data_IF_261982397903
#
_entry.id   IF_261982397903
#
_cell.length_a   1.000
_cell.length_b   1.000
_cell.length_c   1.000
_cell.angle_alpha   90.00
_cell.angle_beta   90.00
_cell.angle_gamma   90.00
#
_symmetry.space_group_name_H-M   'P 1'
#
loop_
_entity.id
_entity.type
_entity.pdbx_description
1 polymer ?
#
# COMPACT_ATOMS: atom_id res chain seq x y z
N UNK A 1 -9.19 16.29 16.99
CA UNK A 1 -10.60 16.94 15.77
C UNK A 1 -9.95 18.17 15.20
N UNK A 2 -9.62 19.60 15.73
CA UNK A 2 -9.74 20.78 15.46
C UNK A 2 -8.68 21.09 14.31
N UNK A 3 -7.68 20.49 13.93
CA UNK A 3 -7.19 20.82 12.65
C UNK A 3 -8.12 20.68 11.48
N UNK A 4 -9.33 19.61 10.84
CA UNK A 4 -9.96 20.00 10.16
C UNK A 4 -10.92 21.14 10.23
N UNK A 5 -11.40 21.23 11.80
CA UNK A 5 -12.69 22.06 11.59
C UNK A 5 -12.16 23.68 11.51
N UNK A 6 -11.05 23.70 12.28
CA UNK A 6 -10.29 25.16 12.19
C UNK A 6 -8.70 25.69 11.46
N UNK A 7 -8.15 24.36 11.33
CA UNK A 7 -6.81 24.80 10.86
C UNK A 7 -6.98 25.28 9.04
N UNK A 8 -5.63 25.84 9.15
CA UNK A 8 -5.80 27.10 7.71
C UNK A 8 -5.08 26.16 6.60
N UNK A 9 -5.99 25.57 5.47
CA UNK A 9 -5.13 25.29 4.45
C UNK A 9 -4.29 25.78 4.31
N UNK A 10 -3.00 25.15 3.90
CA UNK A 10 -1.72 25.34 3.37
C UNK A 10 -1.12 24.97 2.44
N UNK A 11 -0.91 25.14 1.37
CA UNK A 11 -1.07 24.73 0.17
C UNK A 11 0.63 24.72 -0.13
N UNK A 12 1.68 23.98 -0.56
CA UNK A 12 2.79 24.26 -0.65
C UNK A 12 3.17 25.01 -2.60
N UNK A 13 4.07 25.55 -2.43
CA UNK A 13 4.13 26.41 -4.24
C UNK A 13 4.45 25.72 -5.42
N UNK A 14 5.03 24.86 -5.22
CA UNK A 14 5.12 23.76 -6.25
C UNK A 14 3.97 23.25 -7.61
N UNK A 15 2.40 23.76 -6.39
CA UNK A 15 1.11 23.28 -7.30
C UNK A 15 0.48 24.38 -8.09
N UNK A 16 -0.17 24.09 -9.47
CA UNK A 16 -0.41 24.89 -10.11
C UNK A 16 -1.55 25.50 -9.99
N UNK A 17 -1.86 27.18 -10.21
CA UNK A 17 -2.76 28.09 -10.09
C UNK A 17 -3.98 26.91 -9.90
N UNK A 18 -4.32 26.32 -10.83
CA UNK A 18 -5.81 25.25 -11.46
C UNK A 18 -5.62 24.12 -10.08
N UNK A 19 -4.30 23.37 -9.66
CA UNK A 19 -4.59 22.43 -8.92
C UNK A 19 -4.89 23.06 -7.59
N UNK A 20 -4.19 24.21 -7.32
CA UNK A 20 -4.59 24.70 -5.67
C UNK A 20 -6.07 25.32 -5.30
N UNK A 21 -6.54 26.16 -6.97
CA UNK A 21 -7.69 26.43 -6.77
C UNK A 21 -8.86 25.08 -6.87
N UNK A 22 -8.43 24.04 -7.44
CA UNK A 22 -9.40 22.63 -7.06
C UNK A 22 -9.36 22.05 -5.88
N UNK A 23 -8.22 21.97 -5.19
CA UNK A 23 -7.68 21.85 -3.78
C UNK A 23 -8.82 22.44 -2.66
N UNK A 24 -8.40 23.70 -2.79
CA UNK A 24 -9.49 24.91 -1.68
C UNK A 24 -11.43 24.10 -1.96
N UNK A 25 -11.48 24.53 -3.17
CA UNK A 25 -13.14 24.05 -3.46
C UNK A 25 -13.11 23.01 -2.96
N UNK A 26 -12.63 21.97 -3.37
CA UNK A 26 -13.10 20.33 -2.68
C UNK A 26 -13.01 20.52 -1.13
N UNK A 27 -11.84 21.58 -0.62
CA UNK A 27 -11.98 20.84 1.13
C UNK A 27 -12.19 22.33 1.53
N UNK A 28 -13.79 23.00 0.95
CA UNK A 28 -14.71 23.90 1.92
C UNK A 28 -15.39 22.97 3.15
N UNK A 29 -15.17 23.68 3.78
CA UNK A 29 -16.15 23.44 5.17
C UNK A 29 -17.15 22.75 5.34
N UNK A 30 -18.19 24.30 4.57
CA UNK A 30 -19.17 23.69 4.28
C UNK A 30 -19.73 22.97 3.20
N UNK A 31 -19.87 21.80 3.39
CA UNK A 31 -20.51 20.97 2.02
C UNK A 31 -21.25 21.71 1.01
N UNK A 32 -22.12 22.18 1.39
CA UNK A 32 -23.23 23.18 0.27
C UNK A 32 -22.21 24.38 -0.72
N UNK A 33 -21.19 24.33 -0.19
CA UNK A 33 -20.30 25.45 -1.02
C UNK A 33 -18.56 24.68 -1.73
N UNK A 34 -18.57 23.65 -1.33
CA UNK A 34 -17.82 22.27 -1.81
C UNK A 34 -18.32 22.21 -3.25
N UNK A 35 -16.96 22.18 -4.01
CA UNK A 35 -17.41 21.63 -5.25
C UNK A 35 -17.90 20.26 -5.67
N UNK A 36 -18.66 19.61 -6.34
CA UNK A 36 -19.18 18.42 -6.28
C UNK A 36 -20.74 18.26 -5.49
N UNK A 37 -20.71 19.52 -4.34
CA UNK A 37 -22.05 19.50 -3.51
C UNK A 37 -23.14 20.31 -3.71
N UNK A 38 -23.53 20.78 -4.95
CA UNK A 38 -24.41 21.50 -5.58
C UNK A 38 -24.93 20.73 -6.69
N UNK A 39 -26.02 21.03 -7.58
CA UNK A 39 -27.06 20.28 -7.85
C UNK A 39 -26.21 19.67 -9.26
N UNK A 40 -25.04 20.78 -9.77
CA UNK A 40 -24.32 20.24 -10.79
C UNK A 40 -23.60 18.93 -10.43
N UNK A 41 -23.08 18.16 -9.10
CA UNK A 41 -22.16 17.53 -8.82
C UNK A 41 -21.06 17.23 -9.29
N UNK A 42 -21.11 15.87 -9.86
CA UNK A 42 -19.59 15.25 -11.09
C UNK A 42 -19.54 16.86 -12.19
N UNK A 43 -20.28 16.83 -12.41
CA UNK A 43 -20.17 17.97 -13.77
C UNK A 43 -19.52 19.09 -13.10
N UNK A 44 -19.51 19.44 -12.34
CA UNK A 44 -19.07 21.22 -11.70
C UNK A 44 -17.62 20.48 -11.73
N UNK A 45 -17.17 19.48 -11.66
CA UNK A 45 -15.61 18.80 -10.74
C UNK A 45 -15.31 18.62 -12.49
N UNK A 46 -16.20 18.28 -13.41
CA UNK A 46 -15.82 17.65 -14.54
C UNK A 46 -15.39 19.52 -15.85
N UNK A 47 -16.01 20.06 -15.55
CA UNK A 47 -15.70 21.46 -16.12
C UNK A 47 -14.36 22.31 -15.13
N UNK A 48 -13.78 21.88 -14.43
CA UNK A 48 -12.73 22.51 -13.83
C UNK A 48 -11.97 22.50 -14.73
N UNK A 49 -11.00 23.61 -15.04
CA UNK A 49 -9.67 24.01 -15.85
C UNK A 49 -8.77 22.93 -15.19
N UNK A 50 -8.53 22.54 -13.99
CA UNK A 50 -7.60 21.51 -13.91
C UNK A 50 -7.85 19.74 -14.76
N UNK A 51 -9.11 20.03 -15.04
CA UNK A 51 -9.32 18.87 -16.10
C UNK A 51 -9.71 19.08 -17.24
N UNK A 52 -9.08 20.26 -17.94
CA UNK A 52 -9.35 20.57 -19.32
C UNK A 52 -8.76 19.94 -20.66
N UNK A 53 -7.59 19.00 -20.11
CA UNK A 53 -6.94 18.18 -20.86
C UNK A 53 -7.56 16.70 -20.87
N UNK A 54 -8.74 16.69 -20.04
CA UNK A 54 -9.21 15.26 -19.86
C UNK A 54 -10.36 15.31 -21.29
N UNK A 55 -10.57 14.42 -21.46
CA UNK A 55 -11.73 14.04 -22.79
C UNK A 55 -12.48 12.80 -21.83
N UNK A 56 -13.60 13.06 -20.94
CA UNK A 56 -14.31 12.15 -20.44
C UNK A 56 -14.88 10.78 -21.01
N UNK A 57 -15.27 11.44 -21.98
CA UNK A 57 -15.68 10.20 -22.81
C UNK A 57 -14.61 8.68 -22.89
N UNK A 58 -13.37 9.36 -23.55
CA UNK A 58 -12.33 8.43 -23.88
C UNK A 58 -12.01 7.98 -22.79
N UNK A 59 -12.02 8.60 -21.34
CA UNK A 59 -11.76 7.98 -20.19
C UNK A 59 -12.20 6.99 -19.81
N UNK A 60 -13.73 7.00 -19.83
CA UNK A 60 -14.71 6.22 -19.55
C UNK A 60 -14.57 4.55 -20.24
N UNK A 61 -14.36 4.67 -21.94
CA UNK A 61 -14.48 4.24 -22.51
C UNK A 61 -12.79 3.07 -22.63
N UNK A 62 -12.00 3.78 -21.68
CA UNK A 62 -10.72 3.34 -21.40
C UNK A 62 -9.61 3.39 -22.49
N UNK A 63 -9.92 4.57 -23.33
CA UNK A 63 -8.58 5.04 -24.25
C UNK A 63 -7.86 5.98 -23.92
N UNK A 64 -7.72 6.51 -22.70
CA UNK A 64 -6.46 7.63 -22.55
C UNK A 64 -5.37 6.38 -22.03
N UNK A 65 -4.52 6.58 -22.19
CA UNK A 65 -3.23 5.39 -21.94
C UNK A 65 -3.30 5.82 -20.04
N UNK A 66 -3.24 5.06 -19.19
CA UNK A 66 -2.76 5.63 -18.42
C UNK A 66 -1.24 5.86 -17.60
N UNK A 67 -1.10 6.72 -17.00
CA UNK A 67 0.70 7.62 -16.83
C UNK A 67 1.12 6.62 -16.02
N UNK A 68 0.52 5.64 -15.14
CA UNK A 68 2.08 4.47 -14.29
C UNK A 68 1.01 3.34 -15.06
N UNK A 69 2.42 2.43 -15.59
CA UNK A 69 1.39 0.50 -15.91
C UNK A 69 2.18 0.28 -14.66
N UNK A 70 2.00 -0.38 -13.64
CA UNK A 70 2.70 -1.12 -13.07
C UNK A 70 3.37 -2.72 -13.49
N UNK A 71 4.29 -2.89 -13.65
CA UNK A 71 5.35 -3.72 -14.19
C UNK A 71 4.49 -5.14 -13.36
N UNK A 72 4.46 -6.32 -13.72
CA UNK A 72 3.62 -7.44 -13.60
C UNK A 72 4.39 -8.16 -14.28
N UNK A 73 5.16 -9.57 -13.23
CA UNK A 73 6.31 -10.49 -13.41
C UNK A 73 5.49 -11.51 -14.31
N UNK A 74 3.85 -12.35 -13.48
CA UNK A 74 3.30 -13.20 -13.95
C UNK A 74 1.56 -13.14 -13.45
N UNK A 75 1.06 -13.59 -14.28
CA UNK A 75 -0.92 -13.63 -13.84
C UNK A 75 -0.92 -14.02 -12.10
N UNK A 76 0.36 -14.74 -11.55
CA UNK A 76 -0.21 -14.96 -10.27
C UNK A 76 0.67 -13.57 -9.51
N UNK A 77 1.82 -13.10 -9.92
CA UNK A 77 2.34 -11.91 -9.26
C UNK A 77 1.61 -11.32 -8.02
N UNK A 78 2.36 -11.20 -7.26
CA UNK A 78 1.99 -10.41 -5.98
C UNK A 78 2.67 -9.46 -5.28
N UNK A 79 3.67 -9.03 -6.24
CA UNK A 79 4.44 -8.19 -5.40
C UNK A 79 4.58 -6.84 -5.36
N UNK A 80 3.13 -6.41 -5.63
CA UNK A 80 2.56 -5.41 -5.46
C UNK A 80 1.68 -4.60 -4.15
N UNK A 81 1.56 -6.14 -3.67
CA UNK A 81 1.15 -6.09 -2.48
C UNK A 81 1.84 -6.36 -1.06
N UNK A 82 1.24 -6.21 -0.01
CA UNK A 82 2.26 -5.57 1.38
C UNK A 82 2.57 -7.26 1.40
N UNK A 83 4.10 -7.78 1.85
CA UNK A 83 3.99 -9.07 2.13
C UNK A 83 3.67 -9.32 3.43
N UNK A 84 2.87 -8.57 4.45
CA UNK A 84 2.50 -9.01 5.80
C UNK A 84 1.39 -9.95 5.54
N UNK A 85 0.71 -9.91 4.32
CA UNK A 85 -0.29 -10.40 3.85
C UNK A 85 0.11 -11.75 2.89
N UNK A 86 0.45 -11.26 1.81
CA UNK A 86 1.27 -12.68 0.88
C UNK A 86 1.67 -13.92 1.55
N UNK A 87 2.44 -13.48 2.82
CA UNK A 87 3.17 -14.91 3.53
C UNK A 87 2.60 -15.25 4.79
N UNK A 88 1.08 -14.93 4.71
CA UNK A 88 0.25 -15.65 5.56
C UNK A 88 -0.69 -16.90 4.32
N UNK A 89 -1.26 -18.13 4.77
CA UNK A 89 -1.57 -19.02 4.07
C UNK A 89 -3.16 -18.63 3.93
N UNK A 90 -3.43 -18.55 2.75
CA UNK A 90 -4.61 -18.53 2.54
C UNK A 90 -5.83 -19.28 2.73
N UNK A 91 -5.92 -19.48 4.02
CA UNK A 91 -6.94 -20.46 4.86
C UNK A 91 -8.11 -19.34 5.54
N UNK A 92 -9.23 -19.87 5.58
CA UNK A 92 -10.74 -19.09 6.53
C UNK A 92 -10.17 -19.82 7.86
N UNK A 93 -10.51 -18.31 8.74
CA UNK A 93 -9.68 -18.34 10.09
C UNK A 93 -11.15 -19.60 10.47
N UNK A 94 -11.28 -20.76 11.37
CA UNK A 94 -12.16 -21.22 11.69
C UNK A 94 -13.10 -20.55 13.14
N UNK A 95 -14.29 -20.34 12.59
CA UNK A 95 -15.25 -20.05 13.20
C UNK A 95 -15.99 -21.58 14.18
N UNK A 96 -16.28 -21.54 15.32
CA UNK A 96 -17.24 -22.86 15.70
C UNK A 96 -18.33 -21.98 16.15
N UNK A 97 -18.89 -21.02 15.74
CA UNK A 97 -20.29 -20.37 16.13
C UNK A 97 -21.12 -21.02 14.94
N UNK A 98 -21.75 -21.78 15.34
CA UNK A 98 -23.10 -22.23 14.24
C UNK A 98 -24.55 -20.72 14.82
N UNK A 99 -24.29 -20.52 13.56
CA UNK A 99 -25.49 -19.86 13.65
C UNK A 99 -26.72 -20.09 13.69
N UNK A 100 -27.75 -19.46 14.15
CA UNK A 100 -29.38 -20.07 14.38
C UNK A 100 -29.83 -19.76 13.36
N UNK A 101 -31.00 -20.53 12.88
CA UNK A 101 -31.84 -20.51 11.84
C UNK A 101 -32.78 -19.17 11.22
N UNK A 102 -32.55 -18.36 12.42
CA UNK A 102 -33.47 -16.99 12.72
C UNK A 102 -32.67 -15.84 11.93
N UNK A 103 -30.85 -16.82 12.35
CA UNK A 103 -29.91 -15.26 11.96
C UNK A 103 -29.59 -15.78 10.89
N UNK A 104 -29.76 -16.96 10.57
CA UNK A 104 -29.60 -17.08 8.55
C UNK A 104 -30.73 -16.40 7.60
N UNK A 105 -31.92 -16.39 8.17
CA UNK A 105 -33.12 -15.28 7.50
C UNK A 105 -32.87 -14.32 7.30
N UNK A 106 -31.69 -13.51 8.07
CA UNK A 106 -31.18 -12.40 7.76
C UNK A 106 -30.20 -12.63 6.49
N UNK A 107 -30.18 -13.50 5.62
CA UNK A 107 -29.33 -13.47 4.46
C UNK A 107 -29.77 -13.98 3.07
N UNK A 108 -31.16 -13.80 3.58
CA UNK A 108 -32.23 -14.08 2.43
C UNK A 108 -31.56 -12.86 1.19
N UNK A 109 -31.80 -13.65 -0.20
CA UNK A 109 -31.89 -12.46 -1.01
C UNK A 109 -30.11 -11.95 -1.28
N UNK A 110 -29.21 -12.86 -0.42
CA UNK A 110 -27.51 -11.89 -0.37
C UNK A 110 -27.16 -12.90 -1.66
N UNK A 111 -27.75 -14.09 -1.70
CA UNK A 111 -27.03 -14.83 -2.99
C UNK A 111 -27.10 -13.92 -4.20
N UNK A 112 -25.80 -13.14 -5.07
CA UNK A 112 -25.63 -13.24 -6.38
C UNK A 112 -25.08 -13.11 -7.42
N UNK A 113 -25.48 -13.68 -8.94
CA UNK A 113 -24.45 -13.41 -10.15
C UNK A 113 -24.78 -12.38 -10.95
N UNK A 114 -23.60 -11.49 -11.21
CA UNK A 114 -24.00 -10.52 -12.39
C UNK A 114 -24.05 -11.16 -13.71
N UNK A 115 -24.94 -10.50 -14.86
CA UNK A 115 -25.73 -11.19 -15.52
C UNK A 115 -24.76 -11.11 -16.58
N UNK A 116 -23.87 -10.35 -16.66
CA UNK A 116 -22.27 -10.31 -17.93
C UNK A 116 -21.88 -11.51 -17.17
N UNK A 117 -21.71 -12.29 -16.43
CA UNK A 117 -21.31 -13.03 -15.61
C UNK A 117 -21.62 -14.61 -16.11
N UNK A 118 -22.90 -14.53 -16.34
CA UNK A 118 -24.13 -15.48 -16.91
C UNK A 118 -24.30 -15.33 -18.71
N UNK A 119 -23.97 -14.81 -18.97
CA UNK A 119 -23.76 -14.53 -20.60
C UNK A 119 -22.23 -15.11 -21.25
N UNK A 120 -21.34 -14.72 -20.13
CA UNK A 120 -20.10 -15.07 -20.38
C UNK A 120 -19.99 -16.44 -20.44
N UNK A 121 -20.88 -17.38 -19.49
CA UNK A 121 -20.77 -18.69 -19.42
C UNK A 121 -21.69 -19.39 -20.45
N UNK A 122 -22.64 -19.17 -21.15
CA UNK A 122 -23.28 -19.40 -21.89
C UNK A 122 -22.57 -19.37 -23.46
N UNK A 123 -21.99 -18.24 -23.40
CA UNK A 123 -21.17 -17.89 -24.74
C UNK A 123 -20.33 -18.73 -25.05
N UNK A 124 -19.98 -20.22 -23.58
CA UNK A 124 -19.11 -20.96 -24.28
C UNK A 124 -17.44 -20.45 -23.26
N UNK A 125 -17.12 -20.58 -22.79
CA UNK A 125 -15.52 -20.38 -21.86
C UNK A 125 -15.22 -21.45 -22.10
N UNK A 126 -13.52 -21.59 -23.17
CA UNK A 126 -12.70 -22.85 -22.94
C UNK A 126 -11.98 -22.70 -21.67
N UNK A 127 -12.71 -21.67 -20.41
CA UNK A 127 -11.94 -21.13 -19.47
C UNK A 127 -12.78 -22.23 -18.19
N UNK A 128 -12.76 -23.40 -17.90
CA UNK A 128 -13.07 -23.84 -16.51
C UNK A 128 -12.94 -23.17 -15.75
N UNK A 129 -14.01 -22.48 -15.05
CA UNK A 129 -13.73 -22.06 -13.61
C UNK A 129 -13.53 -23.60 -12.99
N UNK A 130 -12.67 -24.24 -12.10
CA UNK A 130 -12.71 -24.50 -11.03
C UNK A 130 -13.29 -24.50 -10.05
N UNK A 131 -15.07 -24.46 -10.42
CA UNK A 131 -15.71 -24.53 -9.24
C UNK A 131 -15.68 -25.43 -7.99
N UNK A 132 -14.76 -24.60 -6.96
CA UNK A 132 -14.19 -25.43 -5.72
C UNK A 132 -15.54 -25.91 -5.56
N UNK A 133 -15.04 -27.29 -5.59
CA UNK A 133 -16.59 -28.44 -5.36
C UNK A 133 -17.04 -27.98 -3.81
N UNK A 134 -18.48 -28.24 -4.00
CA UNK A 134 -18.98 -27.68 -3.35
C UNK A 134 -18.45 -28.66 -1.89
N UNK A 135 -18.02 -27.91 -0.92
CA UNK A 135 -17.65 -28.92 0.29
C UNK A 135 -18.55 -29.33 0.58
N UNK A 136 -18.31 -30.62 0.55
CA UNK A 136 -19.64 -31.99 1.12
C UNK A 136 -19.73 -31.68 2.45
N UNK A 137 -20.81 -31.02 3.09
CA UNK A 137 -20.73 -31.02 4.55
C UNK A 137 -21.24 -32.03 5.27
N UNK A 138 -20.60 -33.00 4.85
CA UNK A 138 -21.10 -34.72 5.47
C UNK A 138 -20.12 -35.79 5.54
N UNK A 139 -18.81 -35.51 6.37
CA UNK A 139 -17.88 -36.22 6.39
C UNK A 139 -17.20 -35.92 7.83
N UNK A 140 -17.77 -36.34 8.91
CA UNK A 140 -17.34 -35.99 10.04
C UNK A 140 -16.10 -36.61 10.11
N UNK A 141 -14.43 -35.75 10.72
CA UNK A 141 -13.32 -36.46 11.46
C UNK A 141 -13.84 -36.72 12.77
N UNK A 142 -14.94 -37.59 13.10
CA UNK A 142 -14.03 -38.37 14.46
C UNK A 142 -12.89 -39.19 14.31
N UNK A 143 -11.86 -38.67 14.08
CA UNK A 143 -10.79 -39.45 14.95
C UNK A 143 -10.74 -39.37 16.39
N UNK A 144 -10.63 -40.19 17.23
CA UNK A 144 -10.08 -40.42 18.55
C UNK A 144 -8.73 -39.92 18.83
N UNK A 145 -8.39 -38.80 19.25
CA UNK A 145 -7.25 -38.94 19.60
C UNK A 145 -6.77 -39.80 20.31
N UNK A 146 -5.51 -40.19 19.97
CA UNK A 146 -4.73 -41.35 20.43
C UNK A 146 -3.83 -40.62 21.40
N UNK A 147 -3.88 -41.28 22.51
CA UNK A 147 -2.67 -41.10 23.94
C UNK A 147 -1.44 -40.93 23.40
N UNK A 148 -0.49 -40.17 23.80
CA UNK A 148 0.33 -39.75 23.55
C UNK A 148 0.93 -40.27 24.84
N UNK A 149 1.83 -41.37 24.49
CA UNK A 149 2.36 -42.06 26.10
C UNK A 149 3.37 -41.24 25.37
N UNK A 150 4.02 -40.65 26.96
CA UNK A 150 5.50 -39.92 27.53
C UNK A 150 6.12 -40.67 27.66
N UNK A 151 7.56 -41.45 27.08
CA UNK A 151 8.17 -42.30 27.11
C UNK A 151 9.78 -41.19 27.67
N UNK A 152 10.13 -41.46 29.10
CA UNK A 152 11.12 -40.79 29.82
C UNK A 152 12.74 -41.09 28.59
N UNK A 153 13.71 -40.00 28.79
CA UNK A 153 14.97 -40.11 28.01
C UNK A 153 15.48 -41.85 27.75
N UNK A 154 15.89 -41.27 26.47
CA UNK A 154 17.16 -42.26 25.75
C UNK A 154 17.56 -41.47 24.59
N UNK A 155 18.87 -41.31 24.60
CA UNK A 155 20.43 -40.32 24.11
C UNK A 155 19.94 -40.10 23.04
N UNK A 156 20.86 -38.71 22.45
CA UNK A 156 20.81 -38.34 21.36
C UNK A 156 21.90 -39.63 20.30
N UNK A 157 21.79 -39.56 19.60
CA UNK A 157 22.60 -40.53 18.33
C UNK A 157 22.29 -39.59 16.92
N UNK A 158 23.14 -38.94 16.33
CA UNK A 158 23.26 -37.90 15.17
C UNK A 158 23.10 -39.11 13.93
N UNK A 159 22.54 -38.98 13.09
CA UNK A 159 22.27 -39.42 11.45
C UNK A 159 23.14 -38.19 10.83
N UNK A 160 23.58 -38.88 9.37
CA UNK A 160 24.49 -38.25 8.17
C UNK A 160 23.93 -36.96 7.78
N UNK A 161 24.61 -35.85 7.75
CA UNK A 161 24.09 -34.90 6.90
C UNK A 161 23.76 -34.87 5.11
N UNK A 162 22.94 -34.03 4.42
CA UNK A 162 23.22 -34.25 2.90
C UNK A 162 24.23 -33.80 2.41
N UNK A 163 24.25 -34.20 1.26
CA UNK A 163 25.44 -33.85 0.32
C UNK A 163 25.64 -32.53 -0.07
N UNK A 164 26.91 -31.70 -0.17
CA UNK A 164 27.39 -30.57 -0.44
C UNK A 164 27.53 -30.27 -1.54
N UNK A 165 26.59 -29.27 -2.85
CA UNK A 165 27.85 -28.30 -3.84
C UNK A 165 28.47 -28.14 -4.06
N UNK A 166 29.64 -28.64 -4.72
CA UNK A 166 30.59 -28.51 -5.12
C UNK A 166 30.98 -27.08 -5.49
N UNK A 167 31.83 -26.31 -4.78
CA UNK A 167 32.78 -24.83 -5.23
C UNK A 167 33.73 -25.32 -6.13
N UNK A 168 34.00 -24.16 -7.07
CA UNK A 168 35.93 -24.44 -7.67
C UNK A 168 36.62 -24.05 -6.72
N UNK A 169 37.84 -24.60 -7.20
CA UNK A 169 38.93 -23.97 -6.40
C UNK A 169 39.56 -22.33 -6.67
N UNK A 170 39.85 -21.56 -5.31
CA UNK A 170 39.77 -20.26 -5.20
C UNK A 170 41.38 -20.23 -5.87
N UNK A 171 42.00 -18.59 -6.01
CA UNK A 171 43.46 -18.78 -6.19
C UNK A 171 44.22 -18.35 -5.26
N UNK A 172 45.56 -18.60 -5.12
CA UNK A 172 46.58 -18.44 -3.95
C UNK A 172 46.46 -16.61 -3.79
N UNK A 173 46.48 -16.57 -2.49
CA UNK A 173 45.98 -15.52 -1.59
C UNK A 173 47.51 -14.74 -1.70
N UNK A 174 47.67 -13.47 -2.12
CA UNK A 174 48.54 -12.59 -1.54
C UNK A 174 48.49 -11.80 -0.14
N UNK A 175 49.77 -11.77 0.44
CA UNK A 175 50.48 -11.14 1.70
C UNK A 175 49.68 -9.65 1.63
N UNK A 176 48.94 -9.34 2.99
CA UNK A 176 48.44 -8.33 3.51
C UNK A 176 49.54 -6.62 3.44
N UNK A 177 48.78 -5.77 3.18
CA UNK A 177 49.60 -4.94 2.86
C UNK A 177 49.78 -4.27 4.40
N UNK A 178 50.72 -3.39 4.78
CA UNK A 178 50.54 -2.63 6.04
C UNK A 178 49.55 -1.51 6.49
N UNK A 179 49.34 -1.39 7.76
CA UNK A 179 48.08 -0.33 8.05
C UNK A 179 48.59 1.41 7.95
N UNK A 180 47.71 2.13 7.83
CA UNK A 180 48.06 3.55 7.18
C UNK A 180 47.25 3.71 8.30
N UNK A 181 48.16 5.23 8.84
CA UNK A 181 47.64 5.81 9.91
C UNK A 181 46.44 6.32 10.22
N UNK A 182 45.62 6.40 11.13
CA UNK A 182 44.15 6.84 11.95
C UNK A 182 44.61 8.26 10.95
N UNK A 183 43.00 8.45 10.36
CA UNK A 183 42.84 9.89 9.70
C UNK A 183 41.76 10.36 11.05
N UNK A 184 42.26 11.61 11.86
CA UNK A 184 41.71 12.54 12.91
C UNK A 184 40.03 12.76 12.57
N UNK A 185 39.09 13.25 13.25
CA UNK A 185 37.90 13.31 12.74
C UNK A 185 38.04 15.10 12.47
N UNK A 186 37.49 15.80 12.17
CA UNK A 186 37.32 17.14 11.72
C UNK A 186 36.84 17.98 12.40
N UNK A 187 37.71 18.95 12.87
CA UNK A 187 37.09 20.10 13.66
C UNK A 187 36.00 20.66 12.94
N UNK A 188 34.93 21.81 13.90
CA UNK A 188 33.96 22.94 13.42
C UNK A 188 34.89 23.75 12.75
N UNK A 189 33.87 24.75 11.78
CA UNK A 189 34.69 25.85 10.79
C UNK A 189 34.49 26.86 12.04
N UNK A 190 34.71 27.71 12.26
CA UNK A 190 34.80 29.19 12.50
C UNK A 190 34.02 29.96 12.11
N UNK A 191 32.92 30.89 11.99
CA UNK A 191 32.90 32.53 11.25
C UNK A 191 33.55 33.36 11.21
N UNK A 192 34.33 34.00 10.66
CA UNK A 192 34.83 35.43 10.70
C UNK A 192 33.95 36.55 11.02
N UNK A 193 34.48 37.27 12.56
CA UNK A 193 34.41 38.40 12.90
C UNK A 193 34.18 39.60 11.73
N UNK A 194 32.88 40.06 11.64
CA UNK A 194 32.36 41.54 11.00
C UNK A 194 33.12 42.16 12.29
N UNK A 195 33.48 43.44 11.46
CA UNK A 195 33.80 44.52 12.38
C UNK A 195 32.66 45.60 12.47
N UNK A 196 32.47 46.53 13.78
CA UNK A 196 31.65 47.13 14.55
C UNK A 196 31.90 48.69 13.94
N UNK A 197 31.47 49.03 12.88
CA UNK A 197 31.50 50.46 12.77
C UNK A 197 30.14 51.43 13.41
N UNK A 198 30.72 52.55 14.30
CA UNK A 198 29.89 53.30 15.54
C UNK A 198 29.27 54.26 14.25
N UNK A 199 28.22 54.20 14.04
CA UNK A 199 27.35 55.63 14.35
C UNK A 199 26.96 56.50 15.57
N UNK A 200 27.95 57.86 15.73
CA UNK A 200 28.05 58.58 16.72
C UNK A 200 26.93 59.44 16.47
N UNK A 201 25.85 60.00 17.31
CA UNK A 201 25.14 60.58 17.67
C UNK A 201 25.22 61.99 17.28
N UNK A 202 24.80 63.11 16.90
CA UNK A 202 24.12 64.79 16.67
C UNK A 202 23.25 65.12 16.09
N UNK A 203 22.56 65.45 15.77
CA UNK A 203 21.49 66.51 17.00
C UNK A 203 20.59 67.00 16.45
N UNK A 204 19.71 68.07 16.46
CA UNK A 204 18.64 68.72 15.95
C UNK A 204 19.33 70.00 16.73
N UNK A 205 19.53 71.31 15.79
CA UNK A 205 17.86 71.82 16.12
C UNK A 205 17.96 73.11 14.85
N UNK A 206 16.40 73.21 14.30
CA UNK A 206 15.98 74.60 14.41
C UNK A 206 16.40 74.90 12.71
N UNK A 207 14.97 75.27 12.08
CA UNK A 207 14.73 76.70 11.82
C UNK A 207 13.16 77.04 11.18
#
# INVERSE_FOLDING_TARGET
MDKIIKGKLVLPPYLTPDARDLVKKFLKRNPSQRMGGGPGDAADVQRHPFFRHINWDDLLARRVDPPFRPCLQSEEDVSQFDTRFTRQTPVDSPDDTALSESANQAFLGFTYVAPSVLDSIKEGFSFQPKLRSPRRLNSSPRTPISPLKFSPFEGFRPSPGPPEPMEPPLPPLLPPPPPLPSSTAPLPIRPPSGTKKSKRGRGRPGR
#
